data_IF_591793897046
#
_entry.id   IF_591793897046
#
_cell.length_a   1.000
_cell.length_b   1.000
_cell.length_c   1.000
_cell.angle_alpha   90.00
_cell.angle_beta   90.00
_cell.angle_gamma   90.00
#
_symmetry.space_group_name_H-M   'P 1'
#
loop_
_entity.id
_entity.type
_entity.pdbx_description
1 polymer ?
#
# COMPACT_ATOMS: atom_id res chain seq x y z
N UNK A 1 -6.32 10.69 -11.35
CA UNK A 1 -7.15 10.50 -9.64
C UNK A 1 -8.51 11.03 -9.67
N UNK A 2 -8.79 12.50 -9.21
CA UNK A 2 -9.65 13.24 -8.87
C UNK A 2 -10.69 12.21 -9.71
N UNK A 3 -11.15 12.47 -11.18
CA UNK A 3 -11.51 11.54 -12.10
C UNK A 3 -12.61 10.58 -11.85
N UNK A 4 -11.04 9.60 -11.64
CA UNK A 4 -11.63 8.31 -11.00
C UNK A 4 -12.23 7.99 -9.67
N UNK A 5 -11.91 8.85 -8.80
CA UNK A 5 -12.70 8.87 -7.90
C UNK A 5 -14.20 9.36 -7.82
N UNK A 6 -13.62 10.21 -8.25
CA UNK A 6 -15.14 10.64 -8.89
C UNK A 6 -16.74 9.89 -9.38
N UNK A 7 -15.81 9.39 -10.63
CA UNK A 7 -16.68 8.29 -11.74
C UNK A 7 -16.46 6.71 -10.69
N UNK A 8 -16.00 6.55 -10.28
CA UNK A 8 -15.88 5.20 -9.57
C UNK A 8 -15.91 4.72 -7.49
N UNK A 9 -15.77 5.76 -7.46
CA UNK A 9 -16.05 5.92 -5.97
C UNK A 9 -15.36 4.89 -5.14
N UNK A 10 -15.80 4.43 -3.64
CA UNK A 10 -14.84 3.02 -3.41
C UNK A 10 -15.11 2.19 -4.05
N UNK A 11 -15.96 1.74 -4.99
CA UNK A 11 -15.67 0.44 -5.31
C UNK A 11 -14.57 0.83 -6.86
N UNK A 12 -14.97 1.47 -7.47
CA UNK A 12 -13.42 1.92 -8.08
C UNK A 12 -12.19 2.28 -7.83
N UNK A 13 -11.77 2.79 -6.65
CA UNK A 13 -10.78 2.63 -6.13
C UNK A 13 -10.04 1.16 -5.48
N UNK A 14 -10.62 0.55 -5.01
CA UNK A 14 -10.77 -0.44 -4.82
C UNK A 14 -10.18 -1.66 -5.57
N UNK A 15 -10.82 -1.57 -6.93
CA UNK A 15 -10.91 -2.18 -8.55
C UNK A 15 -9.13 -1.64 -8.72
N UNK A 16 -8.92 -0.33 -8.98
CA UNK A 16 -7.50 -0.13 -9.36
C UNK A 16 -6.43 -0.48 -8.26
N UNK A 17 -6.86 -0.04 -6.92
CA UNK A 17 -5.98 -0.95 -5.93
C UNK A 17 -5.27 -2.24 -5.71
N UNK A 18 -6.55 -2.95 -6.09
CA UNK A 18 -6.23 -4.74 -6.09
C UNK A 18 -5.62 -4.53 -7.44
N UNK A 19 -5.47 -4.19 -8.46
CA UNK A 19 -4.55 -4.03 -10.10
C UNK A 19 -3.27 -3.98 -9.60
N UNK A 20 -3.30 -2.81 -8.97
CA UNK A 20 -2.21 -1.58 -8.85
C UNK A 20 -1.36 -3.02 -7.93
N UNK A 21 -2.01 -3.17 -6.82
CA UNK A 21 -0.93 -4.14 -5.75
C UNK A 21 -0.74 -5.41 -6.44
N UNK A 22 -1.30 -5.91 -7.06
CA UNK A 22 -0.86 -7.36 -8.45
C UNK A 22 0.48 -7.07 -8.66
N UNK A 23 0.44 -5.55 -9.49
CA UNK A 23 1.39 -5.31 -10.71
C UNK A 23 2.53 -4.71 -9.60
N UNK A 24 2.56 -4.00 -8.74
CA UNK A 24 3.44 -3.63 -7.69
C UNK A 24 4.07 -4.98 -6.80
N UNK A 25 3.30 -5.62 -6.78
CA UNK A 25 3.89 -6.86 -5.94
C UNK A 25 5.32 -7.97 -7.40
N UNK A 26 4.42 -8.45 -8.41
CA UNK A 26 4.96 -8.71 -8.98
C UNK A 26 6.26 -8.20 -9.58
N UNK A 27 6.05 -6.93 -9.93
CA UNK A 27 7.13 -5.78 -9.95
C UNK A 27 8.48 -5.52 -9.29
N UNK A 28 8.15 -5.75 -7.96
CA UNK A 28 8.88 -5.47 -7.12
C UNK A 28 9.91 -6.84 -6.59
N UNK A 29 9.07 -8.02 -6.43
CA UNK A 29 9.34 -9.14 -6.61
C UNK A 29 10.41 -9.48 -7.61
N UNK A 30 9.46 -9.68 -8.89
CA UNK A 30 10.47 -9.85 -10.28
C UNK A 30 11.74 -9.37 -10.23
N UNK A 31 11.34 -7.98 -9.86
CA UNK A 31 12.80 -6.81 -10.23
C UNK A 31 13.88 -7.26 -9.56
N UNK A 32 13.69 -7.14 -8.44
CA UNK A 32 14.60 -7.79 -7.01
C UNK A 32 14.87 -8.77 -7.47
N UNK A 33 14.36 -10.13 -7.77
CA UNK A 33 14.95 -11.65 -8.28
C UNK A 33 15.96 -11.39 -9.55
N UNK A 34 15.28 -10.47 -10.77
CA UNK A 34 16.06 -10.22 -11.68
C UNK A 34 17.32 -10.12 -11.65
N UNK A 35 17.38 -8.66 -10.79
CA UNK A 35 18.40 -7.91 -10.63
C UNK A 35 19.59 -8.89 -9.60
N UNK A 36 19.37 -9.94 -8.78
CA UNK A 36 20.13 -10.50 -7.85
C UNK A 36 20.31 -11.59 -8.99
N UNK A 37 19.73 -12.42 -9.65
CA UNK A 37 20.09 -13.80 -10.08
C UNK A 37 20.94 -13.37 -11.70
N UNK A 38 21.01 -12.00 -11.93
CA UNK A 38 21.74 -11.47 -12.71
C UNK A 38 23.39 -11.16 -12.32
N UNK A 39 23.42 -11.20 -11.02
CA UNK A 39 24.88 -10.57 -10.51
C UNK A 39 25.15 -11.53 -9.58
N UNK A 40 24.79 -12.33 -8.99
CA UNK A 40 24.67 -13.68 -8.42
C UNK A 40 24.14 -14.90 -8.38
N UNK A 41 24.98 -16.02 -8.42
CA UNK A 41 24.43 -17.02 -8.86
C UNK A 41 22.92 -17.68 -8.01
N UNK A 42 23.08 -17.54 -7.26
CA UNK A 42 22.30 -17.57 -6.09
C UNK A 42 21.50 -16.39 -5.22
N UNK A 43 20.40 -16.26 -4.35
CA UNK A 43 19.79 -15.80 -3.44
C UNK A 43 20.62 -15.91 -2.08
N UNK A 44 21.51 -16.69 -1.96
CA UNK A 44 21.88 -17.47 -1.09
C UNK A 44 23.26 -16.40 -0.70
N UNK A 45 23.95 -16.80 -1.86
CA UNK A 45 25.66 -16.13 -2.63
C UNK A 45 25.31 -14.29 -2.15
N UNK A 46 24.04 -13.87 -2.59
CA UNK A 46 23.66 -12.53 -2.67
C UNK A 46 24.21 -12.43 -1.26
N UNK A 47 22.99 -12.75 -0.55
CA UNK A 47 23.12 -12.32 0.72
C UNK A 47 24.33 -12.91 1.48
N UNK A 48 25.00 -13.88 1.58
CA UNK A 48 26.80 -14.13 2.04
C UNK A 48 27.50 -13.07 1.56
N UNK A 49 27.49 -12.44 0.31
CA UNK A 49 28.19 -11.06 -0.05
C UNK A 49 27.79 -9.84 0.40
N UNK A 50 26.81 -9.69 0.59
CA UNK A 50 26.24 -8.50 1.73
C UNK A 50 27.09 -8.71 2.94
N UNK A 51 26.36 -9.81 3.61
CA UNK A 51 27.09 -10.55 5.11
C UNK A 51 28.50 -9.82 5.12
N UNK A 52 29.54 -10.32 4.27
CA UNK A 52 31.15 -10.58 4.11
C UNK A 52 31.10 -8.85 3.87
N UNK A 53 30.41 -7.95 3.62
CA UNK A 53 31.23 -6.78 3.12
C UNK A 53 30.30 -5.62 3.99
N UNK A 54 29.32 -5.98 4.51
CA UNK A 54 28.95 -5.29 5.56
C UNK A 54 28.12 -5.71 6.22
N UNK A 55 28.68 -6.29 7.33
CA UNK A 55 27.98 -7.25 8.62
C UNK A 55 27.22 -6.28 9.58
N UNK A 56 27.50 -5.01 9.75
CA UNK A 56 26.82 -4.21 10.45
C UNK A 56 25.51 -3.91 9.97
N UNK A 57 25.41 -3.82 9.03
CA UNK A 57 23.45 -3.88 8.34
C UNK A 57 22.67 -4.80 8.44
N UNK A 58 23.32 -6.50 9.25
CA UNK A 58 22.68 -7.26 9.57
C UNK A 58 22.62 -7.40 10.62
N UNK A 59 23.19 -6.47 11.99
CA UNK A 59 23.19 -6.42 13.60
C UNK A 59 22.45 -5.11 13.89
N UNK A 60 21.94 -5.01 15.23
CA UNK A 60 21.18 -3.38 15.97
C UNK A 60 22.55 -3.57 16.41
N UNK A 61 22.82 -1.91 16.49
CA UNK A 61 22.02 -0.72 16.01
C UNK A 61 22.62 -0.36 14.85
N UNK A 62 22.81 -1.25 14.42
CA UNK A 62 23.25 -0.82 12.70
C UNK A 62 24.22 -0.27 12.68
N UNK A 63 24.84 0.35 11.17
CA UNK A 63 25.68 0.90 10.77
C UNK A 63 26.07 2.79 11.77
N UNK A 64 26.79 2.97 12.16
CA UNK A 64 26.75 4.40 13.36
C UNK A 64 25.70 4.24 14.32
N UNK A 65 25.22 3.26 15.03
CA UNK A 65 24.69 3.67 15.76
C UNK A 65 22.69 3.78 15.24
N UNK A 66 22.49 4.06 14.23
CA UNK A 66 21.50 4.82 13.94
C UNK A 66 19.83 3.97 14.73
N UNK A 67 19.43 2.72 14.81
CA UNK A 67 18.69 2.22 15.14
C UNK A 67 19.08 1.72 16.50
N UNK A 68 18.69 2.48 17.39
CA UNK A 68 18.84 1.80 18.73
C UNK A 68 17.66 0.83 19.32
N UNK A 69 17.93 0.00 20.43
CA UNK A 69 16.52 -0.93 20.77
C UNK A 69 15.29 -0.15 20.76
N UNK A 70 15.52 1.14 21.83
CA UNK A 70 14.42 2.01 21.90
C UNK A 70 13.72 2.41 21.28
N UNK A 71 14.95 3.15 19.93
CA UNK A 71 14.08 3.85 18.48
C UNK A 71 13.35 2.82 17.69
N UNK A 72 13.64 1.57 17.65
CA UNK A 72 13.11 0.13 17.20
C UNK A 72 11.91 -0.37 17.67
N UNK A 73 11.69 -0.24 19.20
CA UNK A 73 10.45 -0.50 19.77
C UNK A 73 9.72 0.72 19.81
N UNK A 74 9.61 2.08 19.52
CA UNK A 74 9.03 3.06 19.79
C UNK A 74 8.44 3.09 18.29
N UNK A 75 9.04 2.69 17.37
CA UNK A 75 8.48 2.66 15.90
C UNK A 75 7.74 2.04 15.31
N UNK A 76 7.72 0.63 16.33
CA UNK A 76 7.04 -0.51 16.54
C UNK A 76 5.91 -0.39 16.51
N UNK A 77 5.65 0.42 17.78
CA UNK A 77 4.47 0.85 18.64
C UNK A 77 3.70 1.77 17.50
N UNK A 78 4.40 2.61 17.27
CA UNK A 78 3.92 3.85 16.58
C UNK A 78 3.23 3.21 15.27
N UNK A 79 4.10 2.30 14.12
CA UNK A 79 3.41 1.97 13.20
C UNK A 79 2.12 0.96 13.39
N UNK A 80 2.20 0.36 14.83
CA UNK A 80 1.43 -0.75 14.50
C UNK A 80 0.32 0.03 14.43
N UNK A 81 -0.32 0.50 15.54
CA UNK A 81 -1.60 1.61 16.55
C UNK A 81 -1.32 2.63 15.15
N UNK A 82 -0.66 3.65 14.57
CA UNK A 82 -0.62 4.57 14.03
C UNK A 82 -1.31 4.00 12.89
N UNK A 83 -1.41 3.19 12.15
CA UNK A 83 -2.23 2.27 11.00
C UNK A 83 -3.02 2.23 10.85
N UNK A 84 -3.77 1.55 11.91
CA UNK A 84 -5.04 1.41 12.41
C UNK A 84 -6.03 3.01 12.22
N UNK A 85 -5.06 4.16 12.53
CA UNK A 85 -5.92 5.12 12.82
C UNK A 85 -6.13 5.64 11.57
N UNK A 86 -5.57 5.19 11.16
CA UNK A 86 -5.21 5.96 9.01
C UNK A 86 -7.02 6.44 8.44
N UNK A 87 -7.84 7.14 8.35
CA UNK A 87 -9.52 6.89 8.01
C UNK A 87 -9.57 5.93 6.72
N UNK A 88 -8.41 6.08 6.05
CA UNK A 88 -8.12 4.64 4.06
C UNK A 88 -8.45 3.90 5.19
N UNK A 89 -8.01 3.33 5.78
CA UNK A 89 -8.10 1.40 6.21
C UNK A 89 -9.35 1.70 7.03
N UNK A 90 -9.44 2.58 7.97
CA UNK A 90 -11.30 2.22 8.77
C UNK A 90 -12.24 2.27 8.56
N UNK A 91 -12.09 2.73 6.78
CA UNK A 91 -13.34 2.86 5.98
C UNK A 91 -13.61 1.50 5.31
N UNK A 92 -12.31 1.38 4.87
CA UNK A 92 -12.14 -0.29 4.48
C UNK A 92 -13.02 -1.57 4.79
N UNK A 93 -12.58 -1.14 6.30
CA UNK A 93 -13.10 -2.17 7.66
C UNK A 93 -14.58 -1.71 7.28
N UNK A 94 -15.12 -0.87 7.70
CA UNK A 94 -16.83 -0.47 7.93
C UNK A 94 -17.28 -0.78 5.99
N UNK A 95 -16.70 -0.94 5.11
CA UNK A 95 -16.74 -1.17 3.45
C UNK A 95 -17.00 -3.10 3.70
N UNK A 96 -16.57 -3.80 4.11
CA UNK A 96 -16.81 -5.56 4.35
C UNK A 96 -17.88 -6.08 4.53
N UNK A 97 -18.23 -6.59 3.47
CA UNK A 97 -19.36 -7.14 3.12
C UNK A 97 -20.05 -8.17 4.73
N UNK A 98 -19.14 -8.71 5.10
CA UNK A 98 -19.24 -9.68 6.05
C UNK A 98 -17.87 -9.69 7.14
N UNK A 99 -18.16 -10.54 7.96
CA UNK A 99 -16.81 -11.36 9.08
C UNK A 99 -15.83 -11.90 8.58
N UNK A 100 -16.21 -12.68 7.66
CA UNK A 100 -15.14 -13.84 7.20
C UNK A 100 -14.46 -13.11 5.99
N UNK A 101 -15.22 -11.91 4.88
CA UNK A 101 -14.38 -11.06 4.08
C UNK A 101 -13.32 -10.28 4.98
N UNK A 102 -13.85 -9.63 5.61
CA UNK A 102 -12.35 -9.17 6.27
C UNK A 102 -11.43 -10.45 7.34
N UNK A 103 -11.58 -11.21 8.15
CA UNK A 103 -10.50 -12.33 8.57
C UNK A 103 -9.75 -12.37 7.35
N UNK A 104 -10.37 -12.85 6.00
CA UNK A 104 -9.30 -13.52 4.83
C UNK A 104 -8.54 -12.17 4.10
N UNK A 105 -8.87 -10.96 4.55
CA UNK A 105 -8.63 -10.01 4.10
C UNK A 105 -7.47 -9.34 4.70
N UNK A 106 -7.34 -9.62 6.06
CA UNK A 106 -6.36 -9.25 6.96
C UNK A 106 -5.43 -10.48 6.99
N UNK A 107 -5.62 -11.87 6.75
CA UNK A 107 -4.55 -13.03 6.59
C UNK A 107 -3.82 -12.29 4.92
N UNK A 108 -4.24 -11.81 4.02
CA UNK A 108 -3.94 -12.01 2.82
C UNK A 108 -2.94 -11.20 2.84
N UNK A 109 -3.77 -9.72 3.51
CA UNK A 109 -2.57 -8.16 3.45
C UNK A 109 -1.47 -8.86 4.52
N UNK A 110 -1.44 -9.63 5.71
CA UNK A 110 -0.21 -9.80 6.12
C UNK A 110 0.81 -10.88 5.59
N UNK A 111 0.28 -11.57 4.89
CA UNK A 111 1.08 -12.34 4.05
C UNK A 111 1.60 -11.73 2.94
N UNK A 112 1.07 -10.74 2.03
CA UNK A 112 1.39 -9.81 0.78
C UNK A 112 2.49 -8.80 2.01
N UNK A 113 2.23 -8.38 2.86
CA UNK A 113 2.95 -6.98 3.26
C UNK A 113 4.13 -7.86 4.08
N UNK A 114 4.40 -8.81 4.63
CA UNK A 114 5.27 -9.91 5.25
C UNK A 114 6.30 -10.11 3.66
N UNK A 115 5.79 -10.97 2.98
CA UNK A 115 7.07 -11.03 1.54
C UNK A 115 7.34 -9.94 1.32
N UNK A 116 6.56 -8.80 1.29
CA UNK A 116 7.31 -6.86 0.51
C UNK A 116 8.32 -6.96 1.37
N UNK A 117 8.33 -6.94 2.93
CA UNK A 117 9.31 -6.37 3.69
C UNK A 117 10.56 -7.11 3.90
N UNK A 118 10.18 -8.88 3.95
CA UNK A 118 11.61 -9.36 3.26
C UNK A 118 12.24 -9.19 2.22
N UNK A 119 11.36 -8.82 1.14
CA UNK A 119 12.31 -8.79 -0.32
C UNK A 119 12.78 -7.29 -0.10
N UNK A 120 12.43 -6.25 0.62
CA UNK A 120 12.64 -4.89 0.16
C UNK A 120 14.12 -4.61 0.76
N UNK A 121 14.48 -5.03 1.99
CA UNK A 121 15.66 -4.75 2.66
C UNK A 121 16.70 -5.70 1.75
N UNK A 122 16.26 -6.69 1.18
CA UNK A 122 17.48 -7.85 0.91
C UNK A 122 17.85 -6.92 -0.38
N UNK A 123 17.33 -5.63 -1.50
CA UNK A 123 17.36 -5.45 -2.46
C UNK A 123 18.32 -3.76 -1.80
N UNK A 124 17.84 -3.06 -1.13
CA UNK A 124 18.64 -2.38 -0.23
C UNK A 124 20.04 -2.89 -0.27
N UNK A 125 20.32 -4.04 1.00
CA UNK A 125 21.60 -4.61 0.59
C UNK A 125 22.25 -4.71 -0.22
N UNK A 126 22.21 -5.77 -0.82
CA UNK A 126 22.86 -6.01 -2.30
C UNK A 126 22.71 -4.63 -3.09
N UNK A 127 22.10 -3.61 -2.99
CA UNK A 127 22.25 -2.69 -3.90
C UNK A 127 23.28 -1.43 -3.53
N UNK A 128 23.23 -1.93 -2.00
CA UNK A 128 24.89 -0.80 -1.69
C UNK A 128 26.22 -1.74 -1.85
N UNK A 129 25.92 -3.06 -1.94
CA UNK A 129 26.69 -3.59 -2.25
C UNK A 129 27.37 -3.33 -3.99
N UNK A 130 26.45 -3.43 -5.13
CA UNK A 130 26.54 -3.10 -6.18
C UNK A 130 26.76 -1.68 -6.91
N UNK A 131 26.35 -0.71 -5.79
CA UNK A 131 26.29 0.80 -6.38
C UNK A 131 26.91 1.12 -4.68
N UNK A 132 28.04 1.32 -4.58
CA UNK A 132 28.56 1.97 -2.94
C UNK A 132 28.77 3.45 -2.79
N UNK A 133 28.60 3.97 -4.05
CA UNK A 133 28.99 5.82 -4.52
C UNK A 133 27.51 6.27 -4.97
N UNK A 134 26.45 5.66 -4.50
CA UNK A 134 25.17 6.25 -4.86
C UNK A 134 24.24 7.58 -4.00
N UNK A 135 24.61 8.67 -4.98
CA UNK A 135 24.18 9.87 -4.21
C UNK A 135 22.87 9.64 -3.23
N UNK A 136 21.62 9.08 -3.61
CA UNK A 136 20.70 8.97 -3.20
C UNK A 136 19.98 7.95 -2.46
N UNK A 137 20.21 7.43 -1.22
CA UNK A 137 19.92 6.23 -0.97
C UNK A 137 18.62 5.56 -1.86
N UNK A 138 17.29 6.47 -1.90
CA UNK A 138 16.09 6.26 -2.21
C UNK A 138 15.94 5.85 -3.61
N UNK A 139 17.13 6.07 -4.56
CA UNK A 139 17.16 5.95 -5.88
C UNK A 139 17.50 4.78 -5.94
N UNK A 140 18.12 3.58 -5.17
CA UNK A 140 18.92 2.40 -5.87
C UNK A 140 18.58 1.28 -6.00
N UNK A 141 16.63 1.31 -6.11
CA UNK A 141 15.85 0.23 -6.77
C UNK A 141 15.54 0.51 -7.95
N UNK A 142 15.29 1.93 -8.19
CA UNK A 142 15.39 2.65 -9.73
C UNK A 142 16.47 2.12 -10.73
N UNK A 143 17.68 2.60 -9.95
CA UNK A 143 19.10 2.41 -10.80
C UNK A 143 19.50 1.09 -10.55
N UNK A 144 19.14 0.39 -9.92
CA UNK A 144 19.64 -1.58 -10.00
C UNK A 144 18.79 -1.86 -11.53
N UNK A 145 17.32 -1.39 -11.42
CA UNK A 145 16.58 -1.63 -12.15
C UNK A 145 17.01 -1.13 -14.13
N UNK A 146 17.45 0.00 -14.30
CA UNK A 146 17.66 0.93 -15.02
C UNK A 146 18.97 0.53 -16.13
N UNK A 147 19.98 -0.54 -14.72
CA UNK A 147 21.52 -1.14 -14.85
C UNK A 147 21.44 -2.77 -15.48
N UNK A 148 20.63 -3.38 -14.80
CA UNK A 148 20.56 -5.11 -14.72
C UNK A 148 19.12 -5.22 -15.43
N UNK A 149 18.41 -4.69 -16.25
CA UNK A 149 17.06 -5.06 -16.14
C UNK A 149 16.90 -4.63 -17.90
N UNK A 150 16.54 -4.88 -18.90
CA UNK A 150 16.18 -4.62 -20.15
C UNK A 150 14.75 -3.35 -20.11
N UNK A 151 15.28 -2.85 -20.59
CA UNK A 151 14.51 -1.19 -20.67
C UNK A 151 13.23 -0.99 -20.14
N UNK A 152 12.75 -1.68 -20.87
CA UNK A 152 10.73 -2.18 -21.31
C UNK A 152 10.41 -2.87 -19.98
N UNK A 153 11.08 -3.67 -19.14
CA UNK A 153 10.90 -4.14 -18.00
C UNK A 153 11.26 -2.69 -16.63
N UNK A 154 12.70 -2.53 -16.75
CA UNK A 154 12.88 -1.50 -15.86
C UNK A 154 11.48 -0.25 -15.98
N UNK A 155 11.41 0.41 -17.23
CA UNK A 155 10.27 1.39 -17.53
C UNK A 155 8.81 0.81 -16.83
N UNK A 156 8.32 -0.46 -17.16
CA UNK A 156 7.18 -0.91 -16.24
C UNK A 156 7.28 -0.90 -14.69
N UNK A 157 8.34 -1.39 -14.35
CA UNK A 157 8.26 -1.87 -12.89
C UNK A 157 8.08 -0.07 -12.46
N UNK A 158 9.17 0.55 -12.97
CA UNK A 158 9.11 2.09 -12.24
C UNK A 158 7.37 2.56 -12.52
N UNK A 159 6.69 2.55 -13.35
CA UNK A 159 6.08 2.61 -13.73
C UNK A 159 4.53 2.25 -12.79
N UNK A 160 5.05 0.70 -12.62
CA UNK A 160 3.84 0.02 -10.96
C UNK A 160 4.13 0.82 -9.93
N UNK A 161 5.49 1.82 -9.59
CA UNK A 161 5.97 2.10 -8.24
C UNK A 161 5.14 3.07 -8.41
N UNK A 162 5.09 4.47 -9.27
CA UNK A 162 4.56 5.27 -9.48
C UNK A 162 2.89 4.87 -9.33
N UNK A 163 2.04 3.86 -9.74
CA UNK A 163 0.60 3.61 -9.56
C UNK A 163 0.65 3.65 -8.36
N UNK A 164 1.49 2.59 -7.71
CA UNK A 164 1.75 2.27 -6.01
C UNK A 164 1.17 3.54 -5.48
N UNK A 165 2.26 4.86 -5.57
CA UNK A 165 1.94 5.71 -5.26
C UNK A 165 0.71 6.81 -5.33
N UNK A 166 -0.02 6.80 -6.39
CA UNK A 166 -1.00 7.44 -6.76
C UNK A 166 -2.11 6.28 -6.02
N UNK A 167 -2.40 5.14 -5.94
CA UNK A 167 -3.21 4.64 -5.04
C UNK A 167 -3.02 5.12 -3.48
N UNK A 168 -1.99 4.93 -3.25
CA UNK A 168 -2.56 5.74 -1.67
C UNK A 168 -3.22 6.95 -1.69
N UNK A 169 -2.87 8.31 -2.79
CA UNK A 169 -2.77 9.32 -2.56
C UNK A 169 -4.60 9.07 -3.20
N UNK A 170 -5.27 8.18 -3.65
CA UNK A 170 -6.19 7.90 -4.19
C UNK A 170 -7.45 7.64 -3.00
N UNK A 171 -6.65 6.93 -2.15
CA UNK A 171 -7.53 6.33 -0.90
C UNK A 171 -7.74 7.56 0.13
N UNK A 172 -6.62 8.27 0.44
CA UNK A 172 -6.21 9.44 1.40
C UNK A 172 -7.21 10.35 0.65
N UNK A 173 -7.58 11.19 -0.34
CA UNK A 173 -8.17 11.60 -1.28
C UNK A 173 -10.08 11.20 -1.14
N UNK A 174 -10.12 9.95 -1.13
CA UNK A 174 -11.33 9.44 -0.75
C UNK A 174 -11.54 9.66 0.77
N UNK A 175 -11.11 8.78 0.77
CA UNK A 175 -11.64 9.26 2.48
C UNK A 175 -11.72 10.49 3.60
N UNK A 176 -10.72 11.57 2.73
CA UNK A 176 -10.85 12.70 3.18
C UNK A 176 -12.25 13.36 2.82
N UNK A 177 -12.37 13.37 1.70
CA UNK A 177 -13.68 13.77 0.71
C UNK A 177 -14.81 13.33 1.64
N UNK A 178 -15.16 11.83 2.13
CA UNK A 178 -16.30 11.15 2.75
C UNK A 178 -16.02 12.36 4.11
N UNK A 179 -15.20 12.16 4.64
CA UNK A 179 -15.48 12.88 6.19
C UNK A 179 -15.05 14.32 6.06
N UNK A 180 -15.00 14.91 5.24
CA UNK A 180 -15.23 16.12 4.99
C UNK A 180 -17.07 16.54 4.50
N UNK A 181 -17.61 16.22 3.95
CA UNK A 181 -18.73 15.64 3.59
C UNK A 181 -20.19 15.27 4.53
N UNK A 182 -19.19 14.10 5.24
CA UNK A 182 -20.45 13.81 6.05
C UNK A 182 -20.60 14.47 7.37
N UNK A 183 -19.23 14.77 7.55
CA UNK A 183 -18.92 15.40 9.80
C UNK A 183 -19.22 16.85 9.49
N UNK A 184 -18.49 17.66 8.32
CA UNK A 184 -18.31 18.54 8.23
C UNK A 184 -19.60 19.31 7.38
N UNK A 185 -19.39 18.83 6.32
CA UNK A 185 -20.84 19.86 5.31
C UNK A 185 -22.46 19.30 6.25
N UNK A 186 -22.66 18.19 6.21
CA UNK A 186 -23.74 17.52 6.55
C UNK A 186 -24.15 18.15 8.05
N UNK A 187 -23.49 18.29 9.14
CA UNK A 187 -23.16 18.08 10.32
C UNK A 187 -23.91 20.01 10.35
N UNK A 188 -23.30 20.90 9.80
CA UNK A 188 -22.97 21.78 10.02
C UNK A 188 -23.32 23.19 8.77
N UNK A 189 -23.80 22.64 7.78
CA UNK A 189 -24.25 23.31 6.47
C UNK A 189 -26.12 22.89 6.27
N UNK A 190 -25.66 21.82 5.75
CA UNK A 190 -26.96 20.63 5.15
C UNK A 190 -27.85 19.79 6.13
N UNK A 191 -28.40 20.57 7.19
CA UNK A 191 -28.83 19.27 8.21
C UNK A 191 -29.96 18.61 7.42
N UNK A 192 -30.41 18.47 6.06
CA UNK A 192 -31.56 17.66 6.06
C UNK A 192 -31.12 16.25 5.55
N UNK A 193 -32.51 15.29 6.12
CA UNK A 193 -32.02 13.91 6.53
C UNK A 193 -31.80 13.61 4.86
N UNK A 194 -30.47 12.18 5.02
CA UNK A 194 -30.08 11.93 3.95
C UNK A 194 -31.71 11.17 3.24
N UNK A 195 -31.98 11.71 1.90
CA UNK A 195 -32.76 10.68 1.30
C UNK A 195 -32.24 9.06 0.75
N UNK A 196 -32.82 8.55 1.88
CA UNK A 196 -32.44 6.90 1.59
C UNK A 196 -32.97 6.76 -0.23
N UNK A 197 -32.56 6.49 -1.00
CA UNK A 197 -32.75 5.92 -2.18
C UNK A 197 -32.76 4.52 -1.81
N UNK A 198 -34.04 3.95 -1.71
CA UNK A 198 -34.94 2.85 -1.49
C UNK A 198 -35.36 2.33 -2.82
N UNK A 199 -33.85 1.52 -3.78
CA UNK A 199 -34.27 0.67 -4.99
C UNK A 199 -33.98 -0.76 -4.52
N UNK A 200 -35.17 -1.33 -4.10
CA UNK A 200 -35.57 -2.90 -3.99
C UNK A 200 -34.60 -3.42 -3.33
N UNK A 201 -34.68 -3.75 -2.03
CA UNK A 201 -34.35 -4.91 -0.81
C UNK A 201 -32.85 -5.25 -0.75
N UNK A 202 -31.72 -4.99 -1.24
CA UNK A 202 -30.42 -5.77 -1.22
C UNK A 202 -29.42 -4.34 -0.93
N UNK A 203 -29.81 -3.12 -1.47
CA UNK A 203 -28.15 -2.18 -1.71
C UNK A 203 -28.61 -0.85 -1.44
N UNK A 204 -28.39 -0.57 0.23
CA UNK A 204 -29.06 0.69 0.65
C UNK A 204 -27.46 1.46 -0.11
N UNK A 205 -27.91 2.39 -1.45
CA UNK A 205 -27.28 3.91 -1.44
C UNK A 205 -27.33 4.66 -1.01
N UNK A 206 -26.59 5.20 -0.27
CA UNK A 206 -26.64 6.69 -0.23
C UNK A 206 -26.24 7.46 -1.01
N UNK A 207 -27.04 8.38 -1.87
CA UNK A 207 -27.35 9.44 -3.04
C UNK A 207 -26.01 10.88 -2.57
N UNK A 208 -25.32 11.01 -2.53
CA UNK A 208 -24.38 12.14 -2.19
C UNK A 208 -24.79 13.03 -3.48
N UNK A 209 -25.71 14.05 -3.24
CA UNK A 209 -25.75 14.81 -4.58
C UNK A 209 -24.69 16.11 -4.68
N UNK A 210 -23.48 15.77 -4.04
CA UNK A 210 -22.17 16.76 -4.92
C UNK A 210 -20.84 15.56 -5.38
N UNK A 211 -21.52 14.33 -6.05
CA UNK A 211 -20.75 13.84 -6.97
C UNK A 211 -19.69 12.76 -6.40
N UNK A 212 -19.25 12.77 -5.43
CA UNK A 212 -18.61 11.73 -4.51
C UNK A 212 -19.32 10.52 -4.40
N UNK A 213 -19.20 9.50 -4.82
CA UNK A 213 -19.27 8.28 -5.21
C UNK A 213 -20.84 7.38 -3.97
N UNK A 214 -21.48 6.30 -4.37
CA UNK A 214 -21.90 6.32 -4.32
C UNK A 214 -21.62 4.96 -3.18
N UNK A 215 -21.84 5.26 -1.94
CA UNK A 215 -21.14 4.59 -0.51
C UNK A 215 -22.88 3.29 -0.39
N UNK A 216 -22.39 2.28 -0.68
CA UNK A 216 -23.57 1.12 -0.45
C UNK A 216 -23.15 0.29 0.60
N UNK A 217 -23.53 0.91 1.90
CA UNK A 217 -23.67 -0.16 3.39
C UNK A 217 -24.50 -1.35 3.51
N UNK A 218 -23.88 -2.41 3.29
CA UNK A 218 -24.96 -3.94 3.05
C UNK A 218 -24.74 -3.87 4.45
N UNK A 219 -26.47 -4.39 4.92
CA UNK A 219 -26.84 -4.37 6.03
C UNK A 219 -26.85 -5.61 6.40
N UNK A 220 -26.31 -6.58 7.56
CA UNK A 220 -26.37 -7.74 7.22
C UNK A 220 -27.91 -8.69 8.10
N UNK A 221 -28.65 -7.50 8.64
CA UNK A 221 -29.90 -8.18 9.25
C UNK A 221 -31.46 -7.43 8.02
N UNK A 222 -31.95 -8.00 7.05
CA UNK A 222 -33.08 -8.31 6.88
C UNK A 222 -33.39 -10.03 7.28
N UNK A 223 -34.68 -9.53 7.86
CA UNK A 223 -35.18 -10.64 8.34
C UNK A 223 -35.96 -11.38 6.76
N UNK A 224 -35.83 -12.38 6.57
CA UNK A 224 -36.74 -13.23 5.42
C UNK A 224 -38.11 -12.83 5.36
#
# INVERSE_FOLDING_TARGET
MIVLVWLGGMKGVAITDAAQGVFMFAGLLGGSLWVILANFPSVADAYQAAFSHTPELFTMPGPNGVVTAQDWVSRWIVITFGMMMFPQVTLRFFAGKNLNVMKWSAVFSSIYLTMIYVFTPCVGMIGRLLMPDIAAPDTIFPELLLKYTPAVFAALIISGALAAAMSTGDSQLHATSTMVATDIYKKFVDKRPMKTRSTTSQDRCFDYRFGIGCFCINSPNSPR
#
